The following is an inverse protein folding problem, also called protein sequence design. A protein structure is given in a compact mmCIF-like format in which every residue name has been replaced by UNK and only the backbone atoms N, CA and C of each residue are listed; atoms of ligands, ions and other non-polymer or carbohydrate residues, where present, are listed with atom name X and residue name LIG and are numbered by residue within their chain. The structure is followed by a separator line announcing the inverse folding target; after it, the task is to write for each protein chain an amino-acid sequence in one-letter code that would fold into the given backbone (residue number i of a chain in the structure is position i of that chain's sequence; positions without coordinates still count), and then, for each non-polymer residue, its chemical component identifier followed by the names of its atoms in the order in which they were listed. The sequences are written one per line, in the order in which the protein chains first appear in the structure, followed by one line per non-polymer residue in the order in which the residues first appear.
data_IF_181698396563
#
_entry.id   IF_181698396563
#
_cell.length_a   1.000
_cell.length_b   1.000
_cell.length_c   1.000
_cell.angle_alpha   90.00
_cell.angle_beta   90.00
_cell.angle_gamma   90.00
#
_symmetry.space_group_name_H-M   'P 1'
#
loop_
_entity.id
_entity.type
_entity.pdbx_description
1 polymer ?
#
# COMPACT_ATOMS: atom_id res chain seq x y z
N UNK A 1 -13.77 -4.33 5.85
CA UNK A 1 -14.72 -5.16 6.20
C UNK A 1 -16.04 -3.97 5.96
N UNK A 2 -16.60 -3.77 4.73
CA UNK A 2 -17.65 -3.27 4.25
C UNK A 2 -18.14 -4.09 3.17
N UNK A 3 -18.66 -5.20 3.46
CA UNK A 3 -19.73 -5.92 2.57
C UNK A 3 -20.96 -6.18 2.32
N UNK A 4 -21.32 -4.31 2.40
CA UNK A 4 -22.62 -4.21 2.64
C UNK A 4 -23.27 -3.52 0.95
N UNK A 5 -23.63 -5.09 0.61
CA UNK A 5 -24.09 -5.12 -1.18
C UNK A 5 -25.36 -4.12 -1.18
N UNK A 6 -25.45 -3.66 -2.10
CA UNK A 6 -26.69 -3.00 -2.84
C UNK A 6 -28.09 -3.22 -1.68
N UNK A 7 -28.04 -4.52 -1.85
CA UNK A 7 -29.16 -5.37 -1.45
C UNK A 7 -29.08 -4.84 0.27
N UNK A 8 -28.00 -5.28 0.93
CA UNK A 8 -28.35 -5.06 2.25
C UNK A 8 -28.67 -3.93 2.63
N UNK A 9 -28.44 -2.55 1.96
CA UNK A 9 -28.65 -0.96 2.07
C UNK A 9 -29.78 -1.06 2.25
N UNK A 10 -30.59 -1.72 0.79
CA UNK A 10 -32.01 -1.33 0.00
C UNK A 10 -32.89 -2.33 1.59
N UNK A 11 -32.44 -3.18 2.12
CA UNK A 11 -33.55 -4.21 2.79
C UNK A 11 -33.20 -3.39 4.25
N UNK A 12 -32.42 -2.54 4.69
CA UNK A 12 -31.98 -1.99 6.31
C UNK A 12 -32.92 -0.34 5.89
N UNK A 13 -33.16 0.13 4.38
CA UNK A 13 -33.76 0.98 3.79
C UNK A 13 -35.20 0.99 4.56
N UNK A 14 -35.92 -0.26 3.60
CA UNK A 14 -37.25 -0.99 3.42
C UNK A 14 -37.55 -1.03 5.43
N UNK A 15 -36.97 -1.84 6.05
CA UNK A 15 -36.93 -1.96 7.46
C UNK A 15 -37.12 -0.31 8.48
N UNK A 16 -36.45 0.25 8.00
CA UNK A 16 -36.30 2.03 8.51
C UNK A 16 -37.60 2.49 7.84
N UNK A 17 -37.87 2.47 6.91
CA UNK A 17 -38.94 3.00 6.43
C UNK A 17 -40.32 2.59 7.00
N UNK A 18 -40.38 0.98 7.24
CA UNK A 18 -41.56 0.50 7.98
C UNK A 18 -41.75 0.98 9.39
N UNK A 19 -40.50 0.71 10.38
CA UNK A 19 -40.39 1.67 11.62
C UNK A 19 -40.65 3.07 11.57
N UNK A 20 -40.35 3.79 11.11
CA UNK A 20 -39.99 5.42 11.54
C UNK A 20 -41.40 5.96 10.25
N UNK A 21 -41.72 5.04 9.09
CA UNK A 21 -42.36 5.69 8.10
C UNK A 21 -41.69 6.03 7.11
N UNK A 22 -42.30 6.32 5.68
CA UNK A 22 -41.69 7.10 5.11
C UNK A 22 -42.05 8.74 4.66
N UNK A 23 -43.06 9.26 5.39
CA UNK A 23 -43.24 10.74 5.90
C UNK A 23 -42.14 11.08 6.42
N UNK A 24 -41.27 10.99 7.62
CA UNK A 24 -40.84 11.35 8.77
C UNK A 24 -39.41 11.00 8.68
N UNK A 25 -38.50 9.93 7.52
CA UNK A 25 -37.61 9.39 7.60
C UNK A 25 -36.73 10.55 6.56
N UNK A 26 -37.23 11.28 5.48
CA UNK A 26 -36.76 12.13 4.73
C UNK A 26 -36.59 14.04 5.79
N UNK A 27 -37.69 13.67 6.74
CA UNK A 27 -37.56 15.02 7.80
C UNK A 27 -36.20 14.72 8.52
N UNK A 28 -36.39 13.52 9.02
CA UNK A 28 -34.89 13.28 10.21
C UNK A 28 -33.96 13.15 9.21
N UNK A 29 -33.31 13.04 8.23
CA UNK A 29 -32.59 13.02 7.09
C UNK A 29 -32.47 14.27 6.88
N UNK A 30 -33.40 15.28 6.57
CA UNK A 30 -32.52 16.96 6.69
C UNK A 30 -32.56 17.59 7.22
N UNK A 31 -33.04 17.20 8.62
CA UNK A 31 -32.65 18.26 9.77
C UNK A 31 -31.18 17.50 10.43
N UNK A 32 -30.86 16.38 10.63
CA UNK A 32 -29.31 15.37 10.54
C UNK A 32 -28.50 16.44 9.38
N UNK A 33 -28.95 16.24 8.51
CA UNK A 33 -28.02 17.27 7.47
C UNK A 33 -28.09 18.55 7.64
N UNK A 34 -28.54 18.82 7.77
CA UNK A 34 -28.37 20.09 8.36
C UNK A 34 -27.36 20.75 9.44
N UNK A 35 -27.55 19.54 10.29
CA UNK A 35 -26.43 19.98 11.44
C UNK A 35 -25.44 19.32 11.66
N UNK A 36 -25.50 17.98 9.96
CA UNK A 36 -23.89 17.83 10.13
C UNK A 36 -23.26 18.54 8.77
N UNK A 37 -24.03 19.24 7.96
CA UNK A 37 -23.65 20.54 7.34
C UNK A 37 -23.14 21.43 8.03
N UNK A 38 -23.48 22.11 9.08
CA UNK A 38 -23.06 22.58 9.97
C UNK A 38 -21.65 22.63 10.64
N UNK A 39 -21.87 21.09 11.56
CA UNK A 39 -20.44 20.96 11.66
C UNK A 39 -19.56 20.93 10.90
N UNK A 40 -19.93 20.32 9.90
CA UNK A 40 -18.91 20.05 8.36
C UNK A 40 -18.19 21.27 7.91
N UNK A 41 -18.98 22.70 7.74
CA UNK A 41 -18.25 23.66 7.51
C UNK A 41 -17.56 24.30 8.71
N UNK A 42 -17.89 24.86 10.23
CA UNK A 42 -17.24 24.68 11.05
C UNK A 42 -15.60 24.01 11.10
N UNK A 43 -15.67 22.33 10.82
CA UNK A 43 -14.19 21.67 10.59
C UNK A 43 -13.85 22.46 9.48
N UNK A 44 -14.53 22.74 8.32
CA UNK A 44 -13.90 23.26 7.27
C UNK A 44 -13.13 24.46 7.01
N UNK A 45 -13.95 25.41 7.99
CA UNK A 45 -13.17 26.42 8.40
C UNK A 45 -12.33 26.63 9.34
N UNK A 46 -12.07 25.99 10.85
CA UNK A 46 -11.08 25.88 11.01
C UNK A 46 -10.04 24.89 10.31
N UNK A 47 -10.27 24.04 9.91
CA UNK A 47 -8.83 23.43 9.31
C UNK A 47 -8.37 24.70 7.88
N UNK A 48 -8.96 25.34 7.48
CA UNK A 48 -8.39 26.37 6.63
C UNK A 48 -7.76 27.15 7.35
N UNK A 49 -8.22 27.41 8.35
CA UNK A 49 -7.27 28.58 9.21
C UNK A 49 -5.80 27.73 9.58
N UNK A 50 -6.23 26.76 10.26
CA UNK A 50 -5.16 26.14 10.73
C UNK A 50 -4.21 25.60 9.66
N UNK A 51 -4.78 24.97 8.58
CA UNK A 51 -3.62 24.83 6.61
C UNK A 51 -2.71 25.72 6.33
N UNK A 52 -3.20 27.22 6.83
CA UNK A 52 -3.04 28.62 6.20
C UNK A 52 -2.11 28.88 7.80
N UNK A 53 -1.84 28.47 8.60
CA UNK A 53 -0.99 28.83 9.98
C UNK A 53 0.20 27.96 10.55
N UNK A 54 -0.62 26.56 10.11
CA UNK A 54 0.82 25.73 11.01
C UNK A 54 0.33 24.99 9.14
N UNK A 55 1.97 23.94 8.83
CA UNK A 55 2.36 23.36 8.00
C UNK A 55 1.23 21.80 8.42
N UNK A 56 0.08 22.01 7.45
CA UNK A 56 -0.10 20.56 7.47
C UNK A 56 0.54 18.83 8.13
N UNK A 57 1.79 18.84 8.09
CA UNK A 57 2.23 17.71 8.83
C UNK A 57 2.37 17.33 10.04
N UNK A 58 1.90 18.21 10.63
CA UNK A 58 2.14 17.61 12.11
C UNK A 58 0.67 17.34 12.66
N UNK A 59 -0.36 17.46 12.44
CA UNK A 59 -1.37 16.94 12.67
C UNK A 59 -2.28 15.91 11.67
N UNK A 60 -1.37 15.82 10.34
CA UNK A 60 -1.95 15.15 9.78
C UNK A 60 -0.79 13.73 10.22
N UNK A 61 0.16 13.98 10.27
CA UNK A 61 0.95 12.66 11.50
C UNK A 61 -0.04 12.51 12.40
N UNK A 62 -0.16 13.27 13.47
CA UNK A 62 -0.78 12.71 14.64
C UNK A 62 -2.45 12.33 14.50
N UNK A 63 -3.23 12.32 13.22
CA UNK A 63 -4.28 11.88 12.97
C UNK A 63 -4.27 10.71 12.18
N UNK A 64 -2.89 10.68 11.48
CA UNK A 64 -2.89 9.41 10.77
C UNK A 64 -2.19 8.81 11.55
N UNK A 65 -1.20 8.72 12.62
CA UNK A 65 -0.80 7.97 14.02
C UNK A 65 -1.81 7.55 14.74
N UNK A 66 -2.61 8.14 15.09
CA UNK A 66 -4.21 7.62 15.80
C UNK A 66 -4.68 6.80 14.99
N UNK A 67 -5.15 6.82 14.08
CA UNK A 67 -6.31 6.33 13.24
C UNK A 67 -5.45 4.66 12.84
N UNK A 68 -3.98 4.74 12.43
CA UNK A 68 -3.43 4.07 12.04
C UNK A 68 -2.88 3.39 12.83
N UNK A 69 -2.70 3.65 14.32
CA UNK A 69 -1.95 2.66 15.09
C UNK A 69 -3.55 1.99 16.45
N UNK A 70 -4.65 2.79 15.92
CA UNK A 70 -5.71 2.14 16.78
C UNK A 70 -6.79 1.16 15.64
N UNK A 71 -6.78 1.45 14.65
CA UNK A 71 -7.90 0.59 13.76
C UNK A 71 -6.96 -0.28 12.91
N UNK A 72 -5.36 0.14 13.32
CA UNK A 72 -4.60 -1.11 12.51
C UNK A 72 -3.94 -1.80 13.47
N UNK A 73 -4.32 -1.57 14.70
CA UNK A 73 -3.89 -2.83 15.51
C UNK A 73 -4.62 -3.72 16.28
N UNK A 74 -6.16 -3.41 15.76
CA UNK A 74 -7.18 -4.33 16.67
C UNK A 74 -7.72 -4.88 14.79
N UNK A 75 -7.01 -4.40 14.04
CA UNK A 75 -7.52 -5.42 13.12
C UNK A 75 -6.28 -6.18 12.32
N UNK A 76 -4.94 -5.86 12.49
CA UNK A 76 -3.47 -6.64 12.42
C UNK A 76 -3.09 -7.42 13.03
N UNK A 77 -3.83 -7.85 14.60
CA UNK A 77 -3.37 -9.24 15.54
C UNK A 77 -4.06 -9.94 14.95
N UNK A 78 -5.51 -9.84 14.41
CA UNK A 78 -6.00 -11.20 14.33
C UNK A 78 -5.92 -11.36 12.36
N UNK A 79 -5.36 -10.67 12.05
CA UNK A 79 -5.04 -10.77 10.25
C UNK A 79 -3.91 -11.44 10.56
N UNK A 80 -2.60 -11.10 11.69
CA UNK A 80 -1.25 -11.88 11.26
C UNK A 80 -1.72 -13.00 11.77
N UNK A 81 -1.87 -13.32 13.01
CA UNK A 81 -2.09 -15.22 13.42
C UNK A 81 -3.02 -15.91 12.76
N UNK A 82 -4.25 -15.26 11.80
CA UNK A 82 -4.59 -16.07 10.81
C UNK A 82 -3.92 -16.18 9.53
N UNK A 83 -2.96 -15.15 9.19
CA UNK A 83 -1.92 -15.29 8.10
C UNK A 83 -1.04 -16.53 8.44
N UNK A 84 -0.12 -16.52 9.37
CA UNK A 84 0.29 -17.72 10.43
C UNK A 84 -0.68 -18.91 10.12
N UNK A 85 -1.45 -19.70 10.49
CA UNK A 85 -2.84 -20.24 10.60
C UNK A 85 -2.82 -20.33 9.07
N UNK A 86 -2.82 -19.60 8.14
CA UNK A 86 -2.91 -19.72 6.88
C UNK A 86 -1.68 -20.67 6.01
N UNK A 87 -0.88 -19.66 6.01
CA UNK A 87 0.80 -20.39 6.00
C UNK A 87 0.68 -21.49 6.00
N UNK A 88 0.73 -21.61 7.32
CA UNK A 88 1.27 -23.22 7.54
C UNK A 88 0.30 -24.52 7.11
N UNK A 89 -1.04 -23.99 6.68
CA UNK A 89 -1.74 -24.85 5.98
C UNK A 89 -1.71 -25.00 4.68
N UNK A 90 -1.35 -23.59 4.03
CA UNK A 90 -0.79 -23.74 2.52
C UNK A 90 0.39 -23.85 2.68
N UNK A 91 1.40 -24.13 3.58
CA UNK A 91 2.84 -25.32 3.20
C UNK A 91 2.61 -26.44 3.46
N UNK A 92 1.59 -26.59 4.09
CA UNK A 92 1.21 -28.43 4.69
C UNK A 92 0.42 -28.92 3.36
N UNK A 93 -0.29 -28.27 2.69
CA UNK A 93 -0.98 -28.29 0.98
C UNK A 93 -0.31 -28.13 0.01
N UNK A 94 0.77 -27.76 -0.13
CA UNK A 94 1.81 -27.78 -1.47
C UNK A 94 2.07 -29.54 -1.36
N UNK A 95 1.88 -29.93 -2.17
CA UNK A 95 2.49 -31.81 -2.49
C UNK A 95 3.35 -31.85 -3.86
N UNK A 96 3.55 -30.13 -4.14
CA UNK A 96 4.57 -29.92 -5.15
C UNK A 96 5.99 -30.21 -5.42
N UNK A 97 6.51 -29.11 -4.30
CA UNK A 97 7.98 -28.77 -4.22
C UNK A 97 9.12 -30.49 -4.09
N UNK A 98 8.58 -31.51 -4.48
CA UNK A 98 9.27 -32.27 -5.31
C UNK A 98 9.79 -32.25 -6.55
N UNK A 99 10.70 -31.35 -7.11
CA UNK A 99 11.45 -31.43 -8.33
C UNK A 99 12.38 -30.08 -8.09
N UNK A 100 13.19 -30.13 -8.71
CA UNK A 100 14.46 -28.51 -9.02
C UNK A 100 14.84 -28.20 -7.93
N UNK A 101 16.14 -28.30 -7.21
CA UNK A 101 16.91 -28.72 -7.66
C UNK A 101 17.49 -27.26 -8.69
N UNK A 102 17.87 -26.43 -8.19
CA UNK A 102 18.86 -25.96 -9.17
C UNK A 102 19.85 -25.46 -8.15
N UNK A 103 20.92 -26.54 -7.99
CA UNK A 103 21.89 -26.23 -6.76
C UNK A 103 23.17 -24.97 -7.48
N UNK A 104 22.83 -23.76 -6.32
CA UNK A 104 23.89 -22.86 -6.22
C UNK A 104 24.92 -23.49 -5.92
N UNK A 105 26.10 -23.49 -7.10
CA UNK A 105 27.24 -24.24 -6.75
C UNK A 105 28.71 -23.16 -7.16
N UNK A 106 28.90 -22.41 -6.33
CA UNK A 106 30.27 -21.83 -6.42
C UNK A 106 31.53 -22.29 -7.25
N UNK A 107 32.53 -21.42 -7.82
CA UNK A 107 33.19 -21.90 -8.72
C UNK A 107 34.22 -22.75 -8.33
N UNK A 108 34.99 -23.47 -9.17
CA UNK A 108 36.72 -23.74 -9.37
C UNK A 108 37.08 -24.80 -10.37
N UNK A 109 38.21 -24.41 -11.70
CA UNK A 109 39.05 -25.22 -11.55
C UNK A 109 38.78 -26.17 -12.72
N UNK A 110 39.15 -25.83 -14.24
CA UNK A 110 40.09 -26.49 -14.98
C UNK A 110 40.16 -27.94 -15.27
N UNK A 111 39.63 -27.94 -16.83
CA UNK A 111 41.05 -28.94 -17.40
C UNK A 111 40.82 -28.92 -19.22
N UNK A 112 41.71 -28.80 -19.53
CA UNK A 112 41.89 -29.36 -21.15
C UNK A 112 41.45 -28.76 -22.27
N UNK A 113 41.68 -28.04 -22.76
CA UNK A 113 42.56 -28.40 -24.38
C UNK A 113 41.24 -28.59 -25.64
N UNK A 114 41.47 -28.08 -26.51
CA UNK A 114 42.04 -27.80 -28.08
C UNK A 114 42.01 -26.48 -28.17
N UNK A 115 43.36 -26.23 -28.81
CA UNK A 115 43.60 -25.02 -29.59
C UNK A 115 43.12 -25.02 -30.65
N UNK A 116 43.76 -23.41 -31.68
CA UNK A 116 43.38 -22.68 -31.72
C UNK A 116 42.73 -22.45 -33.45
N UNK A 117 42.42 -20.77 -34.21
CA UNK A 117 43.44 -19.92 -33.97
C UNK A 117 42.65 -18.76 -33.83
N UNK A 118 43.78 -17.46 -33.54
CA UNK A 118 43.40 -15.76 -33.68
C UNK A 118 43.13 -15.76 -35.40
N UNK A 119 43.58 -14.50 -35.47
CA UNK A 119 43.55 -13.17 -35.18
C UNK A 119 42.30 -11.91 -35.37
N UNK A 120 42.11 -10.98 -35.04
CA UNK A 120 42.90 -9.87 -34.71
C UNK A 120 42.57 -8.36 -34.21
N UNK A 121 43.18 -7.76 -33.19
CA UNK A 121 43.31 -6.80 -32.63
C UNK A 121 43.45 -6.17 -33.53
N UNK A 122 42.98 -4.84 -33.29
CA UNK A 122 43.36 -3.50 -33.29
C UNK A 122 42.65 -2.53 -33.16
N UNK A 123 43.25 -1.22 -32.18
CA UNK A 123 44.80 -0.94 -31.75
C UNK A 123 43.69 0.24 -30.66
N UNK A 124 44.53 -0.04 -29.47
CA UNK A 124 44.83 1.77 -28.39
C UNK A 124 45.49 2.03 -29.58
N UNK A 125 46.13 3.54 -29.35
CA UNK A 125 47.00 4.36 -29.73
C UNK A 125 46.44 5.44 -29.07
N UNK A 126 47.06 5.92 -27.57
CA UNK A 126 47.95 6.23 -27.08
C UNK A 126 48.44 7.78 -28.00
N UNK A 127 47.89 9.22 -27.27
CA UNK A 127 48.82 10.08 -27.23
C UNK A 127 47.83 11.09 -26.48
N UNK A 128 48.30 11.31 -25.80
CA UNK A 128 49.67 12.39 -24.68
C UNK A 128 49.63 13.69 -25.41
N UNK A 129 48.97 14.78 -24.66
CA UNK A 129 49.38 16.17 -24.96
C UNK A 129 48.19 17.15 -24.24
N UNK A 130 48.45 17.75 -22.82
CA UNK A 130 49.35 18.97 -22.84
C UNK A 130 48.70 19.97 -23.46
N UNK A 131 48.24 20.94 -22.72
CA UNK A 131 48.64 22.37 -22.80
C UNK A 131 46.92 22.86 -22.00
N UNK A 132 47.56 23.81 -20.70
CA UNK A 132 47.56 25.12 -20.48
C UNK A 132 46.41 26.11 -21.18
N UNK A 133 46.01 26.40 -19.90
CA UNK A 133 45.91 28.00 -19.28
C UNK A 133 45.33 28.84 -20.15
N UNK A 134 44.64 29.48 -19.11
CA UNK A 134 44.37 30.97 -19.83
C UNK A 134 42.53 31.68 -19.61
N UNK A 135 42.88 32.67 -18.60
CA UNK A 135 41.95 33.52 -18.30
C UNK A 135 39.96 33.11 -17.66
#
# INVERSE_FOLDING_TARGET
MFDISFWELAMIGVVALIVVGPERLPGLARTTGRWLGKARRMVAEVKAEVDRELQLDELKQSLRQQADLNSLKDVMQPIQALRDDIQAQFNDLDPGRRRAGIPECQPRRRTTTRNPPRPTCRRRAHTRAVAKSGC
#
